data_IF_230911528700
#
_entry.id   IF_230911528700
#
_cell.length_a   1.000
_cell.length_b   1.000
_cell.length_c   1.000
_cell.angle_alpha   90.00
_cell.angle_beta   90.00
_cell.angle_gamma   90.00
#
_symmetry.space_group_name_H-M   'P 1'
#
loop_
_entity.id
_entity.type
_entity.pdbx_description
1 polymer ?
#
# COMPACT_ATOMS: atom_id res chain seq x y z
N UNK A 1 -14.39 5.62 -16.87
CA UNK A 1 -13.96 4.12 -17.67
C UNK A 1 -12.65 3.70 -17.65
N UNK A 2 -12.56 2.64 -17.21
CA UNK A 2 -11.49 2.09 -16.65
C UNK A 2 -10.51 1.20 -18.29
N UNK A 3 -8.79 2.72 -18.42
CA UNK A 3 -8.41 2.88 -19.48
C UNK A 3 -6.76 1.17 -18.94
N UNK A 4 -6.87 0.43 -20.31
CA UNK A 4 -5.89 -0.42 -20.08
C UNK A 4 -4.07 0.38 -20.46
N UNK A 5 -3.43 0.56 -19.48
CA UNK A 5 -1.84 0.89 -19.74
C UNK A 5 -1.66 0.91 -21.19
N UNK A 6 -0.66 1.71 -22.08
CA UNK A 6 -0.38 1.83 -23.10
C UNK A 6 -1.13 1.60 -23.96
N UNK A 7 -2.30 1.90 -24.21
CA UNK A 7 -3.44 2.30 -25.33
C UNK A 7 -2.94 3.50 -25.90
N UNK A 8 -4.02 3.34 -26.47
CA UNK A 8 -3.74 4.74 -27.89
C UNK A 8 -5.16 5.73 -26.79
N UNK A 9 -5.49 5.15 -26.00
CA UNK A 9 -7.04 5.58 -25.07
C UNK A 9 -6.25 6.01 -23.65
N UNK A 10 -5.56 5.11 -23.43
CA UNK A 10 -4.94 5.80 -21.87
C UNK A 10 -3.97 6.79 -22.44
N UNK A 11 -3.13 6.41 -23.47
CA UNK A 11 -2.15 7.93 -23.95
C UNK A 11 -2.98 8.79 -24.04
N UNK A 12 -3.88 9.34 -24.98
CA UNK A 12 -4.65 10.26 -25.22
C UNK A 12 -5.33 10.51 -24.10
N UNK A 13 -5.79 10.25 -23.00
CA UNK A 13 -6.65 10.49 -22.14
C UNK A 13 -5.30 11.33 -21.05
N UNK A 14 -3.81 10.44 -21.07
CA UNK A 14 -2.54 11.38 -20.03
C UNK A 14 -2.57 12.42 -21.02
N UNK A 15 -2.46 12.50 -22.10
CA UNK A 15 -2.43 13.69 -22.96
C UNK A 15 -3.34 15.05 -22.87
N UNK A 16 -4.48 14.51 -22.64
CA UNK A 16 -5.79 15.57 -22.78
C UNK A 16 -6.47 15.93 -21.49
N UNK A 17 -6.06 14.90 -20.14
CA UNK A 17 -6.67 15.62 -18.77
C UNK A 17 -5.96 16.73 -18.42
N UNK A 18 -6.73 17.53 -17.90
CA UNK A 18 -6.46 18.72 -16.68
C UNK A 18 -5.75 18.38 -15.34
N UNK A 19 -5.96 17.36 -15.08
CA UNK A 19 -5.54 16.99 -13.84
C UNK A 19 -4.92 15.14 -13.97
N UNK A 20 -4.11 15.14 -13.58
CA UNK A 20 -3.23 13.74 -13.57
C UNK A 20 -2.70 13.22 -12.02
N UNK A 21 -3.42 12.31 -11.05
CA UNK A 21 -3.38 12.23 -9.65
C UNK A 21 -3.15 10.48 -9.81
N UNK A 22 -1.78 10.33 -9.18
CA UNK A 22 -0.99 9.31 -8.79
C UNK A 22 -0.26 9.11 -7.79
N UNK A 23 -0.10 7.90 -7.11
CA UNK A 23 0.28 7.56 -5.47
C UNK A 23 1.59 6.95 -5.51
N UNK A 24 1.87 6.20 -6.86
CA UNK A 24 3.18 5.69 -7.06
C UNK A 24 4.08 6.72 -8.63
N UNK A 25 4.17 6.09 -9.51
CA UNK A 25 4.87 6.97 -11.03
C UNK A 25 4.09 6.36 -11.87
N UNK A 26 3.86 7.37 -12.49
CA UNK A 26 3.98 7.02 -13.80
C UNK A 26 4.11 6.14 -15.27
N UNK A 27 3.66 5.87 -16.13
CA UNK A 27 4.50 5.39 -17.45
C UNK A 27 5.63 5.91 -17.44
N UNK A 28 7.36 5.18 -17.97
CA UNK A 28 8.50 5.70 -18.29
C UNK A 28 7.84 6.81 -20.01
N UNK A 29 8.08 7.94 -19.38
CA UNK A 29 7.53 9.08 -21.27
C UNK A 29 6.68 10.18 -20.83
N UNK A 30 5.64 9.53 -19.87
CA UNK A 30 4.90 10.74 -19.91
C UNK A 30 5.48 12.13 -19.95
N UNK A 31 5.09 12.74 -20.87
CA UNK A 31 5.23 14.06 -21.25
C UNK A 31 4.17 15.25 -20.53
N UNK A 32 4.50 15.66 -19.48
CA UNK A 32 3.46 16.88 -19.27
C UNK A 32 3.30 17.65 -19.84
N UNK A 33 1.71 18.36 -20.51
CA UNK A 33 1.54 19.56 -21.00
C UNK A 33 1.27 20.97 -20.37
N UNK A 34 1.34 21.84 -21.12
CA UNK A 34 1.25 23.33 -20.49
C UNK A 34 -0.28 23.42 -20.17
N UNK A 35 -0.68 23.50 -19.27
CA UNK A 35 -1.75 23.35 -18.40
C UNK A 35 -2.55 22.27 -17.54
N UNK A 36 -1.32 21.11 -17.86
CA UNK A 36 -2.04 19.99 -16.77
C UNK A 36 -1.18 20.16 -15.03
N UNK A 37 -2.20 19.88 -14.58
CA UNK A 37 -1.72 19.86 -12.88
C UNK A 37 -1.44 18.41 -12.65
N UNK A 38 -0.22 17.83 -11.96
CA UNK A 38 0.27 16.86 -11.49
C UNK A 38 0.21 16.62 -10.01
N UNK A 39 -0.68 15.97 -9.19
CA UNK A 39 -0.53 15.68 -7.99
C UNK A 39 -0.05 14.45 -7.62
N UNK A 40 0.76 14.69 -6.70
CA UNK A 40 1.10 13.26 -5.83
C UNK A 40 0.97 12.92 -4.83
N UNK A 41 -0.23 11.43 -4.76
CA UNK A 41 -0.19 11.56 -3.07
C UNK A 41 0.71 10.71 -2.38
N UNK A 42 1.46 9.77 -2.44
CA UNK A 42 2.71 8.65 -2.31
C UNK A 42 1.94 7.52 -1.79
N UNK A 43 1.98 6.76 -1.41
CA UNK A 43 1.58 5.49 -0.87
C UNK A 43 1.55 5.25 0.74
N UNK A 44 2.23 6.40 1.08
CA UNK A 44 2.19 6.33 2.89
C UNK A 44 2.96 6.98 3.50
N UNK A 45 3.15 7.10 5.15
CA UNK A 45 4.16 7.42 6.20
C UNK A 45 5.38 6.71 5.24
N UNK A 46 6.91 7.29 5.06
CA UNK A 46 7.96 6.59 5.31
C UNK A 46 8.33 6.42 6.28
N UNK A 47 8.75 5.10 5.95
CA UNK A 47 9.85 4.46 6.82
C UNK A 47 10.71 3.43 6.60
N UNK A 48 10.75 2.98 5.12
CA UNK A 48 12.12 2.81 4.60
C UNK A 48 12.66 4.23 3.93
N UNK A 49 14.20 3.71 3.78
CA UNK A 49 14.40 4.97 2.70
C UNK A 49 14.17 5.28 1.35
N UNK A 50 14.00 6.27 0.51
CA UNK A 50 13.01 6.78 -0.45
C UNK A 50 13.99 7.62 -1.11
N UNK A 51 13.60 7.70 -2.54
CA UNK A 51 14.25 8.55 -3.43
C UNK A 51 15.65 9.12 -3.41
N UNK A 52 16.23 9.94 -3.73
CA UNK A 52 17.68 10.57 -3.55
C UNK A 52 18.04 9.74 -2.28
N UNK A 53 17.42 9.31 -1.51
CA UNK A 53 18.64 9.25 0.29
C UNK A 53 18.66 8.07 0.12
N UNK A 54 18.61 7.23 -1.14
CA UNK A 54 19.07 6.23 -1.50
C UNK A 54 20.52 6.11 -2.12
N UNK A 55 20.69 7.36 -2.81
CA UNK A 55 22.00 7.27 -3.08
C UNK A 55 23.25 6.94 -2.15
N UNK A 56 23.34 7.53 -0.93
CA UNK A 56 24.78 6.29 -0.54
C UNK A 56 24.19 5.38 0.09
N UNK A 57 23.22 4.32 -0.30
CA UNK A 57 23.10 2.84 -0.09
C UNK A 57 22.56 2.48 -1.31
N UNK A 58 24.21 1.67 -1.60
CA UNK A 58 24.47 1.14 -3.05
C UNK A 58 23.86 -0.14 -2.78
N UNK A 59 23.61 -0.96 -2.45
CA UNK A 59 22.17 -2.32 -2.30
C UNK A 59 21.09 -1.86 -2.15
N UNK A 60 20.53 -1.32 -1.79
CA UNK A 60 18.98 -0.41 -2.19
C UNK A 60 19.06 0.46 -3.12
N UNK A 61 19.76 1.03 -3.71
CA UNK A 61 19.87 1.83 -4.78
C UNK A 61 19.60 1.09 -6.13
N UNK A 62 20.01 -0.30 -6.45
CA UNK A 62 20.21 -1.15 -7.55
C UNK A 62 19.25 -1.47 -8.39
N UNK A 63 19.30 -0.40 -9.90
CA UNK A 63 18.39 -0.35 -10.58
C UNK A 63 17.42 0.61 -10.03
N UNK A 64 17.80 1.61 -9.31
CA UNK A 64 17.01 3.03 -9.26
C UNK A 64 17.61 3.95 -10.30
N UNK A 65 16.87 4.41 -11.43
CA UNK A 65 17.93 5.21 -11.92
C UNK A 65 17.55 7.10 -11.59
N UNK A 66 18.44 7.31 -11.18
CA UNK A 66 17.65 8.82 -10.22
C UNK A 66 17.57 9.79 -10.59
N UNK A 67 18.25 9.93 -12.41
CA UNK A 67 17.87 11.16 -13.35
C UNK A 67 16.54 11.23 -13.79
N UNK A 68 15.82 9.92 -13.99
CA UNK A 68 14.41 9.57 -14.48
C UNK A 68 13.73 10.13 -12.86
N UNK A 69 13.94 9.31 -11.77
CA UNK A 69 13.51 9.89 -10.66
C UNK A 69 13.71 11.56 -10.41
N UNK A 70 14.28 12.52 -10.86
CA UNK A 70 14.27 13.51 -10.74
C UNK A 70 13.45 14.07 -11.65
N UNK A 71 13.52 13.94 -13.21
CA UNK A 71 12.78 14.21 -14.29
C UNK A 71 11.12 13.92 -13.82
N UNK A 72 10.88 12.88 -13.26
CA UNK A 72 9.56 12.61 -12.78
C UNK A 72 9.35 13.44 -11.74
N UNK A 73 9.79 13.91 -11.01
CA UNK A 73 9.45 14.76 -9.55
C UNK A 73 9.29 16.22 -9.68
N UNK A 74 10.14 16.73 -10.89
CA UNK A 74 10.05 17.85 -11.80
C UNK A 74 8.57 18.38 -12.12
N UNK A 75 8.13 17.34 -12.61
CA UNK A 75 6.80 16.97 -12.96
C UNK A 75 5.09 17.62 -12.19
N UNK A 76 5.93 17.04 -11.20
CA UNK A 76 4.64 17.38 -10.10
C UNK A 76 4.63 19.05 -9.69
N UNK A 77 3.25 19.45 -9.53
CA UNK A 77 2.55 20.14 -9.11
C UNK A 77 2.35 20.59 -7.88
N UNK A 78 2.09 19.38 -7.20
CA UNK A 78 1.59 19.01 -6.22
C UNK A 78 2.10 17.61 -5.27
N UNK A 79 2.39 18.13 -3.67
CA UNK A 79 2.44 16.75 -2.95
C UNK A 79 2.63 16.25 -1.96
N UNK A 80 1.27 15.33 -1.86
CA UNK A 80 0.08 15.33 -0.62
C UNK A 80 1.53 15.22 0.32
N UNK A 81 0.98 15.40 1.67
CA UNK A 81 1.85 14.97 3.20
C UNK A 81 1.08 14.92 3.70
N UNK A 82 1.02 13.25 4.35
CA UNK A 82 0.37 12.70 5.41
C UNK A 82 0.50 13.26 6.89
N UNK A 83 1.63 13.88 7.15
CA UNK A 83 1.84 14.32 8.44
C UNK A 83 3.68 15.33 8.35
N UNK A 84 3.79 15.98 9.07
CA UNK A 84 5.29 16.65 9.11
C UNK A 84 6.20 15.76 9.10
N UNK A 85 6.19 14.58 9.74
CA UNK A 85 7.88 13.78 9.55
C UNK A 85 7.63 13.35 7.63
N UNK A 86 6.33 13.11 7.44
CA UNK A 86 6.37 12.96 5.46
C UNK A 86 7.15 13.76 5.02
N UNK A 87 6.35 15.06 5.27
CA UNK A 87 6.92 16.51 4.60
C UNK A 87 8.42 16.66 4.79
N UNK A 88 8.77 16.40 6.36
CA UNK A 88 10.95 16.59 6.34
C UNK A 88 11.48 15.54 5.23
N UNK A 89 10.52 14.19 5.49
CA UNK A 89 11.58 13.25 4.23
C UNK A 89 11.13 13.05 2.62
N UNK A 90 9.96 13.77 2.63
CA UNK A 90 10.03 13.87 1.07
C UNK A 90 10.42 14.62 0.40
N UNK A 91 10.52 16.54 1.32
CA UNK A 91 10.82 17.68 0.60
C UNK A 91 12.61 17.24 0.29
N UNK A 92 13.25 16.41 1.29
CA UNK A 92 14.43 15.65 1.17
C UNK A 92 14.75 15.02 -0.01
N UNK A 93 13.92 13.65 -0.20
CA UNK A 93 14.45 12.57 -0.92
C UNK A 93 13.75 12.80 -2.40
N UNK A 94 12.89 13.84 -2.21
CA UNK A 94 12.58 14.12 -3.80
C UNK A 94 12.58 15.82 -3.94
N UNK A 95 13.40 16.27 -4.13
CA UNK A 95 13.88 17.70 -4.72
C UNK A 95 13.41 18.27 -5.84
N UNK A 96 12.48 19.15 -5.36
CA UNK A 96 11.77 19.68 -6.56
C UNK A 96 10.60 21.04 -6.02
N UNK A 97 10.57 22.10 -7.23
CA UNK A 97 9.72 22.83 -6.45
C UNK A 97 7.91 22.84 -6.53
N UNK A 98 7.50 21.97 -6.86
CA UNK A 98 5.96 21.23 -6.31
C UNK A 98 5.88 21.95 -5.32
N UNK A 99 4.46 22.18 -4.70
CA UNK A 99 3.92 22.83 -3.68
C UNK A 99 3.81 21.61 -2.47
N UNK A 100 4.35 21.72 -1.52
CA UNK A 100 3.85 20.15 -0.63
C UNK A 100 2.37 20.59 0.39
N UNK A 101 1.35 19.73 0.03
CA UNK A 101 -0.12 19.93 0.72
C UNK A 101 -0.22 18.87 1.78
N UNK A 102 -0.43 19.38 3.16
CA UNK A 102 -0.38 18.18 4.20
C UNK A 102 -1.75 18.72 4.62
N UNK A 103 -2.47 17.72 3.90
CA UNK A 103 -3.92 17.51 4.26
C UNK A 103 -4.13 15.88 4.64
N UNK A 104 -2.88 15.00 4.56
CA UNK A 104 -3.04 13.58 5.12
C UNK A 104 -3.00 12.62 3.92
N UNK A 105 -3.68 11.77 3.94
CA UNK A 105 -4.21 10.70 3.10
C UNK A 105 -5.18 10.48 2.49
N UNK A 106 -5.83 10.86 1.38
CA UNK A 106 -7.20 10.35 1.43
C UNK A 106 -7.51 8.95 1.30
N UNK A 107 -6.45 8.12 1.26
CA UNK A 107 -7.02 6.93 1.63
C UNK A 107 -7.68 6.38 3.06
N UNK A 108 -7.07 7.44 4.02
CA UNK A 108 -6.99 6.85 5.39
C UNK A 108 -8.73 7.75 5.80
N UNK A 109 -9.47 7.86 4.67
CA UNK A 109 -10.74 8.98 5.09
C UNK A 109 -11.30 7.92 5.53
N UNK A 110 -11.63 6.74 5.17
CA UNK A 110 -12.56 5.49 5.62
C UNK A 110 -12.38 5.57 7.38
N UNK A 111 -11.67 5.34 7.96
CA UNK A 111 -11.11 5.68 9.33
C UNK A 111 -11.64 6.76 10.24
N UNK A 112 -12.54 8.01 9.27
CA UNK A 112 -13.00 8.78 9.87
C UNK A 112 -14.59 9.10 9.61
N UNK A 113 -14.82 8.42 8.35
CA UNK A 113 -16.17 7.91 7.94
C UNK A 113 -17.81 6.96 8.10
N UNK A 114 -16.36 6.02 8.32
CA UNK A 114 -17.14 4.64 8.70
C UNK A 114 -17.73 4.51 10.08
N UNK A 115 -18.79 4.06 10.40
CA UNK A 115 -19.37 4.16 11.69
C UNK A 115 -19.38 2.68 12.18
N UNK A 116 -19.37 2.37 13.60
CA UNK A 116 -19.39 1.02 13.73
C UNK A 116 -20.58 0.09 13.41
N UNK A 117 -21.84 0.60 12.47
CA UNK A 117 -22.68 -0.20 12.09
C UNK A 117 -22.36 -0.45 10.56
N UNK A 118 -21.09 0.17 9.78
CA UNK A 118 -20.59 0.09 8.68
C UNK A 118 -19.42 -1.30 8.99
N UNK A 119 -18.65 -0.93 9.91
CA UNK A 119 -17.65 -1.93 10.36
C UNK A 119 -17.93 -3.48 10.21
N UNK A 120 -19.27 -3.42 11.20
CA UNK A 120 -20.07 -4.72 11.73
C UNK A 120 -20.60 -5.50 10.93
N UNK A 121 -21.03 -4.96 9.35
CA UNK A 121 -21.06 -5.14 8.15
C UNK A 121 -20.39 -5.79 7.52
N UNK A 122 -19.00 -5.01 7.53
CA UNK A 122 -17.83 -5.40 6.58
C UNK A 122 -17.40 -6.56 7.66
N UNK A 123 -17.77 -6.62 8.78
CA UNK A 123 -16.87 -7.95 9.42
C UNK A 123 -17.66 -9.26 9.14
N UNK A 124 -18.69 -8.98 9.05
CA UNK A 124 -19.56 -9.99 8.52
C UNK A 124 -19.48 -10.67 7.14
N UNK A 125 -18.94 -9.98 6.19
CA UNK A 125 -18.90 -10.08 4.93
C UNK A 125 -17.49 -10.59 4.79
N UNK A 126 -16.61 -10.32 5.70
CA UNK A 126 -15.30 -10.96 5.38
C UNK A 126 -15.19 -12.54 6.06
N UNK A 127 -16.36 -12.87 6.91
CA UNK A 127 -16.81 -14.17 7.53
C UNK A 127 -15.84 -14.17 9.26
N UNK A 128 -15.83 -12.97 9.42
CA UNK A 128 -15.08 -12.62 10.97
C UNK A 128 -16.27 -13.17 12.09
N UNK A 129 -16.39 -13.62 12.40
CA UNK A 129 -17.53 -14.39 13.80
C UNK A 129 -17.73 -13.18 14.66
N UNK A 130 -19.13 -13.21 14.82
CA UNK A 130 -19.05 -12.40 15.75
C UNK A 130 -18.81 -12.21 17.51
N UNK A 131 -18.52 -11.15 18.29
CA UNK A 131 -17.63 -11.33 19.33
C UNK A 131 -16.21 -11.66 19.65
N UNK A 132 -15.90 -12.19 18.40
CA UNK A 132 -14.11 -12.14 18.03
C UNK A 132 -13.49 -11.37 17.79
N UNK A 133 -12.14 -11.49 18.65
CA UNK A 133 -10.99 -10.31 18.47
C UNK A 133 -9.83 -11.23 16.75
N UNK A 134 -10.49 -9.84 16.09
CA UNK A 134 -9.78 -9.95 14.59
C UNK A 134 -8.39 -9.55 14.57
N UNK A 135 -7.35 -10.21 14.41
CA UNK A 135 -6.05 -10.02 14.19
C UNK A 135 -5.80 -10.07 12.86
N UNK A 136 -5.04 -8.50 12.06
CA UNK A 136 -4.53 -8.63 11.10
C UNK A 136 -3.07 -9.22 10.92
N UNK A 137 -2.66 -9.53 9.93
CA UNK A 137 -1.88 -10.61 9.59
C UNK A 137 -0.92 -9.52 8.28
N UNK A 138 -0.19 -9.04 8.57
CA UNK A 138 0.12 -8.57 7.15
C UNK A 138 1.83 -8.15 7.06
N UNK A 139 2.59 -9.14 6.66
CA UNK A 139 4.19 -8.84 6.41
C UNK A 139 4.35 -8.39 5.24
N UNK A 140 5.47 -7.54 5.51
CA UNK A 140 6.16 -6.91 4.25
C UNK A 140 6.95 -8.43 3.50
N UNK A 141 7.50 -7.87 2.43
CA UNK A 141 8.11 -8.50 1.98
C UNK A 141 9.43 -8.17 1.73
N UNK A 142 10.41 -8.98 1.96
CA UNK A 142 11.94 -9.08 2.14
C UNK A 142 12.89 -9.24 0.84
N UNK A 143 13.01 -8.13 -0.02
CA UNK A 143 13.69 -8.04 -1.01
C UNK A 143 14.91 -8.94 -1.19
N UNK A 144 15.37 -9.09 0.38
CA UNK A 144 16.81 -10.09 0.11
C UNK A 144 16.59 -11.86 -0.20
N UNK A 145 15.42 -11.87 0.17
CA UNK A 145 14.80 -13.28 0.13
C UNK A 145 14.28 -13.37 -1.04
N UNK A 146 14.72 -14.37 -1.76
CA UNK A 146 14.50 -14.89 -3.20
C UNK A 146 12.88 -15.78 -2.93
N UNK A 147 12.39 -16.71 -1.91
CA UNK A 147 11.33 -17.38 -1.63
C UNK A 147 10.87 -16.54 -0.49
N UNK A 148 9.83 -15.73 -0.45
CA UNK A 148 8.75 -15.25 0.73
C UNK A 148 8.07 -16.23 1.73
N UNK A 149 8.50 -16.31 2.61
CA UNK A 149 8.02 -17.68 3.74
C UNK A 149 7.81 -16.61 4.81
N UNK A 150 6.00 -16.80 5.35
CA UNK A 150 5.63 -16.29 6.46
C UNK A 150 6.15 -16.76 7.82
N UNK A 151 6.85 -15.74 8.38
CA UNK A 151 7.80 -15.60 9.50
C UNK A 151 6.70 -16.46 10.49
N UNK A 152 5.56 -16.73 11.04
CA UNK A 152 4.92 -16.69 11.92
C UNK A 152 4.16 -18.02 11.22
N UNK A 153 4.02 -19.05 12.29
CA UNK A 153 3.13 -20.35 12.26
C UNK A 153 1.61 -19.83 12.49
N UNK A 154 0.68 -18.99 12.03
CA UNK A 154 -0.31 -18.69 12.11
C UNK A 154 -1.85 -19.96 12.96
N UNK A 155 -1.63 -21.21 12.51
CA UNK A 155 -1.84 -22.17 12.86
C UNK A 155 -1.32 -22.68 14.58
N UNK A 156 -0.22 -22.25 14.47
CA UNK A 156 0.00 -22.83 15.93
C UNK A 156 -0.24 -21.47 16.51
N UNK A 157 -0.12 -19.91 16.44
CA UNK A 157 -0.92 -18.90 16.96
C UNK A 157 -2.05 -18.65 17.59
N UNK A 158 -3.01 -19.18 16.29
CA UNK A 158 -4.48 -19.14 16.81
C UNK A 158 -5.09 -20.41 17.51
N UNK A 159 -3.87 -21.34 17.72
CA UNK A 159 -4.59 -22.17 18.92
C UNK A 159 -4.23 -21.75 19.98
N UNK A 160 -2.55 -21.05 20.45
CA UNK A 160 -2.22 -20.27 21.42
C UNK A 160 -2.94 -19.74 21.89
N UNK A 161 -3.78 -18.54 21.18
CA UNK A 161 -4.74 -17.70 21.44
C UNK A 161 -5.96 -17.81 21.87
N UNK A 162 -6.39 -19.32 21.52
CA UNK A 162 -7.29 -19.63 21.63
C UNK A 162 -8.70 -19.37 21.24
N UNK A 163 -9.80 -19.70 21.58
CA UNK A 163 -11.05 -19.51 20.69
C UNK A 163 -11.80 -18.27 19.91
N UNK A 164 -11.63 -17.76 20.65
CA UNK A 164 -12.16 -15.85 20.86
C UNK A 164 -11.34 -14.83 19.99
N UNK A 165 -9.72 -15.85 19.40
CA UNK A 165 -9.23 -14.87 18.36
C UNK A 165 -9.29 -15.25 16.56
N UNK A 166 -9.78 -14.62 15.68
CA UNK A 166 -9.93 -15.01 14.38
C UNK A 166 -8.08 -14.27 13.55
N UNK A 167 -7.78 -14.78 12.74
CA UNK A 167 -6.18 -14.30 12.10
C UNK A 167 -7.02 -14.03 10.61
N UNK A 168 -7.01 -12.45 10.03
CA UNK A 168 -7.49 -12.36 8.50
C UNK A 168 -5.24 -12.32 8.32
N UNK A 169 -5.25 -13.28 7.21
CA UNK A 169 -4.03 -13.21 7.27
C UNK A 169 -3.91 -12.59 5.34
N UNK A 170 -3.21 -11.36 5.45
CA UNK A 170 -3.09 -10.67 3.88
C UNK A 170 -1.37 -10.52 3.53
N UNK A 171 -1.28 -11.96 3.08
CA UNK A 171 -0.15 -12.64 2.30
C UNK A 171 -0.37 -13.82 1.66
N UNK A 172 -0.23 -14.11 0.38
CA UNK A 172 0.04 -15.55 -0.44
C UNK A 172 0.56 -16.65 0.83
N UNK A 173 -0.50 -17.73 1.30
CA UNK A 173 0.02 -18.90 1.67
C UNK A 173 1.55 -19.54 0.71
N UNK A 174 2.55 -19.58 1.03
CA UNK A 174 3.46 -20.36 0.05
C UNK A 174 2.85 -21.64 -0.67
N UNK A 175 2.29 -21.82 -1.30
CA UNK A 175 2.47 -22.87 -2.26
C UNK A 175 3.25 -24.00 -2.84
N UNK A 176 3.80 -24.44 -1.62
CA UNK A 176 5.36 -25.13 -1.95
C UNK A 176 4.86 -26.67 -2.08
N UNK A 177 5.95 -27.53 -2.98
CA UNK A 177 5.85 -28.74 -2.67
C UNK A 177 6.22 -29.66 -1.60
N UNK A 178 5.67 -29.72 -0.74
CA UNK A 178 6.13 -29.85 0.55
C UNK A 178 5.01 -30.02 2.34
N UNK A 179 4.80 -28.97 1.82
CA UNK A 179 3.08 -28.67 2.82
C UNK A 179 1.87 -29.00 2.62
N UNK A 180 1.88 -30.73 3.30
CA UNK A 180 0.29 -31.05 3.19
C UNK A 180 -0.52 -29.70 3.23
N UNK A 181 -1.52 -30.16 2.25
CA UNK A 181 -2.50 -29.33 2.26
C UNK A 181 -3.09 -29.69 3.71
N UNK A 182 -3.03 -29.33 4.61
CA UNK A 182 -4.22 -29.33 5.63
C UNK A 182 -4.70 -28.14 5.92
N UNK A 183 -6.18 -28.84 5.53
CA UNK A 183 -7.26 -27.66 5.63
C UNK A 183 -7.24 -26.43 6.28
N UNK A 184 -7.34 -25.38 5.59
CA UNK A 184 -7.02 -24.03 6.22
C UNK A 184 -8.02 -24.11 7.50
N UNK A 185 -7.11 -23.97 8.93
CA UNK A 185 -7.69 -23.50 10.01
C UNK A 185 -8.77 -22.40 9.90
N UNK A 186 -9.62 -22.68 10.04
CA UNK A 186 -11.33 -22.14 10.19
C UNK A 186 -10.99 -20.65 10.86
N UNK A 187 -10.34 -20.41 11.46
CA UNK A 187 -10.10 -19.05 12.18
C UNK A 187 -8.80 -18.12 11.82
N UNK A 188 -8.41 -18.66 10.57
CA UNK A 188 -7.51 -18.14 9.69
C UNK A 188 -8.13 -18.01 8.11
N UNK A 189 -8.24 -16.74 7.90
CA UNK A 189 -9.40 -15.88 6.74
C UNK A 189 -8.25 -15.79 5.97
N UNK A 190 -8.58 -16.19 5.15
CA UNK A 190 -6.95 -15.27 3.66
C UNK A 190 -7.95 -14.43 3.07
N UNK A 191 -7.35 -12.65 3.34
CA UNK A 191 -7.78 -11.61 2.87
C UNK A 191 -6.80 -11.01 1.92
N UNK A 192 -5.84 -12.22 1.27
CA UNK A 192 -4.98 -11.54 0.68
C UNK A 192 -5.33 -10.79 -0.86
N UNK A 193 -6.43 -11.18 -1.19
CA UNK A 193 -7.04 -10.73 -2.54
C UNK A 193 -7.79 -9.29 -2.44
N UNK A 194 -8.15 -9.06 -1.19
CA UNK A 194 -8.36 -8.26 -0.43
C UNK A 194 -8.13 -6.55 -1.11
N UNK A 195 -8.63 -5.97 -1.70
CA UNK A 195 -7.98 -4.36 -2.04
C UNK A 195 -7.42 -3.48 -1.47
N UNK A 196 -8.08 -3.16 -0.29
CA UNK A 196 -7.86 -2.12 0.25
C UNK A 196 -7.65 -2.95 1.58
N UNK A 197 -6.36 -2.04 1.59
CA UNK A 197 -6.05 -2.99 3.40
C UNK A 197 -6.45 -1.64 4.45
N UNK A 198 -7.04 -0.44 4.33
CA UNK A 198 -7.54 0.39 5.40
C UNK A 198 -9.17 -0.32 5.64
N UNK A 199 -9.54 -1.01 4.60
CA UNK A 199 -10.79 -1.75 4.87
C UNK A 199 -10.81 -2.85 5.90
N UNK A 200 -9.23 -3.49 5.79
CA UNK A 200 -8.79 -4.66 6.61
C UNK A 200 -8.72 -4.05 8.51
N UNK A 201 -7.80 -2.85 7.98
CA UNK A 201 -7.30 -2.59 9.49
C UNK A 201 -8.47 -1.68 10.22
N UNK A 202 -9.83 -1.47 9.19
CA UNK A 202 -10.66 -0.74 10.04
C UNK A 202 -11.24 -2.09 10.55
N UNK A 203 -11.75 -3.24 10.12
CA UNK A 203 -12.33 -4.65 11.16
C UNK A 203 -11.37 -5.23 12.14
N UNK A 204 -10.11 -4.99 12.23
CA UNK A 204 -9.18 -5.73 12.64
C UNK A 204 -9.20 -4.61 14.46
N UNK A 205 -8.78 -5.56 15.43
CA UNK A 205 -8.59 -5.55 16.69
C UNK A 205 -7.04 -5.38 16.76
N UNK A 206 -6.62 -5.69 16.30
CA UNK A 206 -5.19 -4.88 16.16
C UNK A 206 -4.12 -5.64 15.05
N UNK A 207 -2.94 -5.37 14.70
CA UNK A 207 -1.97 -5.42 13.63
C UNK A 207 -0.82 -6.03 13.91
N UNK A 208 -0.90 -7.48 13.54
CA UNK A 208 0.77 -8.15 13.13
C UNK A 208 1.48 -7.29 12.11
N UNK A 209 2.26 -7.30 11.70
CA UNK A 209 3.34 -6.33 10.79
C UNK A 209 5.06 -6.69 10.79
#
# INVERSE_FOLDING_TARGET
RHLAPGTFAHRTALARSAYLVNDGSFDRGLVKRRGQILVQTHEGTPLRTVGTDLLDRPAAARGTDFDELLRQVDTWDFSLSANPHSTLVRERAYPSAYTTLEYGSPRNDVYHRTGPADVARLRETLGIPEGSTALLYAPVSRDYRRVQRPSLDLERLVRVLGPQFVILARAPRPAGPGGRSRAPHPRIIDVSAHRSVETLALVSDALLT
#
